data_IF_992539707805
#
_entry.id   IF_992539707805
#
_cell.length_a   1.000
_cell.length_b   1.000
_cell.length_c   1.000
_cell.angle_alpha   90.00
_cell.angle_beta   90.00
_cell.angle_gamma   90.00
#
_symmetry.space_group_name_H-M   'P 1'
#
loop_
_entity.id
_entity.type
_entity.pdbx_description
1 polymer ?
#
# COMPACT_ATOMS: atom_id res chain seq x y z
N UNK A 1 -10.36 23.66 -6.80
CA UNK A 1 -9.77 22.13 -6.49
C UNK A 1 -8.69 22.84 -7.08
N UNK A 2 -7.97 21.55 -6.25
CA UNK A 2 -6.20 21.45 -6.71
C UNK A 2 -5.90 20.48 -8.06
N UNK A 3 -5.14 20.87 -8.73
CA UNK A 3 -5.32 20.46 -10.25
C UNK A 3 -4.53 19.03 -10.05
N UNK A 4 -5.51 18.13 -10.71
CA UNK A 4 -4.84 16.84 -10.03
C UNK A 4 -3.69 16.44 -11.41
N UNK A 5 -2.84 15.76 -11.02
CA UNK A 5 -1.49 15.85 -12.31
C UNK A 5 -2.40 14.60 -13.23
N UNK A 6 -1.52 14.58 -14.17
CA UNK A 6 -2.17 13.12 -15.33
C UNK A 6 -1.67 12.15 -14.44
N UNK A 7 -0.26 11.77 -14.16
CA UNK A 7 0.13 10.86 -13.63
C UNK A 7 -0.69 9.96 -12.56
N UNK A 8 -1.37 10.77 -11.98
CA UNK A 8 -2.50 10.25 -10.86
C UNK A 8 -3.43 10.13 -11.78
N UNK A 9 -4.11 10.65 -12.51
CA UNK A 9 -5.17 10.77 -12.75
C UNK A 9 -5.15 9.00 -13.51
N UNK A 10 -4.25 8.88 -14.41
CA UNK A 10 -4.22 7.47 -15.15
C UNK A 10 -3.86 6.28 -14.45
N UNK A 11 -3.97 6.10 -13.33
CA UNK A 11 -3.29 5.05 -12.48
C UNK A 11 -5.05 4.23 -12.54
N UNK A 12 -4.82 3.12 -12.10
CA UNK A 12 -5.74 2.26 -11.58
C UNK A 12 -6.16 2.06 -10.06
N UNK A 13 -7.44 2.47 -9.17
CA UNK A 13 -7.34 2.35 -7.80
C UNK A 13 -8.25 1.74 -7.39
N UNK A 14 -8.12 0.70 -6.38
CA UNK A 14 -9.29 0.10 -5.41
C UNK A 14 -10.16 0.75 -5.05
N UNK A 15 -11.38 0.79 -4.56
CA UNK A 15 -12.41 1.90 -4.12
C UNK A 15 -13.09 0.62 -3.37
N UNK A 16 -13.20 -0.39 -3.42
CA UNK A 16 -14.20 -1.22 -2.26
C UNK A 16 -13.53 -2.80 -2.74
N UNK A 17 -13.93 -4.03 -2.01
CA UNK A 17 -13.81 -4.85 -1.76
C UNK A 17 -15.61 -5.27 -2.43
N UNK A 18 -15.70 -6.18 -3.78
CA UNK A 18 -17.26 -6.57 -4.02
C UNK A 18 -17.93 -6.96 -2.69
N UNK A 19 -17.66 -8.01 -1.62
CA UNK A 19 -18.25 -8.27 -0.29
C UNK A 19 -18.83 -6.46 -0.17
N UNK A 20 -18.08 -5.50 -0.22
CA UNK A 20 -17.69 -4.79 0.74
C UNK A 20 -19.05 -3.48 0.54
N UNK A 21 -19.32 -3.36 -0.73
CA UNK A 21 -20.10 -2.71 -1.55
C UNK A 21 -21.91 -3.49 -1.42
N UNK A 22 -22.50 -2.21 -0.58
CA UNK A 22 -23.52 -2.68 -0.49
C UNK A 22 -24.79 -3.00 -1.57
N UNK A 23 -25.98 -3.50 -2.02
CA UNK A 23 -26.78 -3.49 -2.86
C UNK A 23 -27.53 -2.13 -2.96
N UNK A 24 -27.68 -1.63 -4.19
CA UNK A 24 -28.02 -0.26 -4.55
C UNK A 24 -26.88 0.71 -5.15
N UNK A 25 -27.38 1.71 -4.46
CA UNK A 25 -26.51 3.41 -4.42
C UNK A 25 -25.78 3.23 -3.23
N UNK A 26 -24.58 3.72 -3.38
CA UNK A 26 -23.44 3.90 -1.95
C UNK A 26 -22.54 4.89 -2.41
N UNK A 27 -22.25 5.77 -2.14
CA UNK A 27 -20.90 7.17 -2.29
C UNK A 27 -19.77 6.12 -1.84
N UNK A 28 -18.72 6.85 -2.58
CA UNK A 28 -17.62 6.20 -2.47
C UNK A 28 -16.44 8.10 -3.34
N UNK A 29 -15.30 8.12 -2.82
CA UNK A 29 -14.27 9.21 -3.73
C UNK A 29 -12.88 8.82 -3.68
N UNK A 30 -12.81 9.15 -4.91
CA UNK A 30 -11.31 9.26 -5.16
C UNK A 30 -11.07 10.56 -5.87
N UNK A 31 -9.57 10.76 -5.31
CA UNK A 31 -8.65 11.90 -6.06
C UNK A 31 -9.34 13.30 -5.75
N UNK A 32 -10.20 13.12 -4.95
CA UNK A 32 -10.60 14.51 -4.20
C UNK A 32 -12.64 14.13 -5.19
N UNK A 33 -13.08 13.50 -6.07
CA UNK A 33 -14.05 13.26 -7.09
C UNK A 33 -14.51 12.55 -6.37
N UNK A 34 -15.94 13.05 -5.74
CA UNK A 34 -17.66 12.18 -5.23
C UNK A 34 -17.43 10.65 -6.69
N UNK A 35 -17.60 9.63 -5.73
CA UNK A 35 -18.32 8.81 -7.22
C UNK A 35 -19.36 8.36 -6.30
N UNK A 36 -20.08 7.72 -6.99
CA UNK A 36 -21.32 7.29 -7.00
C UNK A 36 -21.18 5.80 -7.33
N UNK A 37 -21.33 4.70 -6.68
CA UNK A 37 -20.99 2.98 -7.00
C UNK A 37 -22.47 2.74 -6.50
N UNK A 38 -23.28 1.97 -7.91
CA UNK A 38 -24.38 0.90 -7.86
C UNK A 38 -23.96 -0.46 -7.67
N UNK A 39 -24.57 -1.32 -6.88
CA UNK A 39 -24.15 -2.76 -7.21
C UNK A 39 -25.68 -3.08 -6.96
N UNK A 40 -26.31 -3.98 -8.31
CA UNK A 40 -27.07 -5.02 -8.67
C UNK A 40 -27.30 -5.75 -7.61
N UNK A 41 -28.93 -6.20 -7.40
CA UNK A 41 -28.84 -8.06 -7.20
C UNK A 41 -28.29 -9.15 -7.59
N UNK A 42 -28.35 -9.02 -9.37
CA UNK A 42 -27.40 -9.59 -9.42
C UNK A 42 -26.31 -9.65 -10.09
N UNK A 43 -25.64 -8.29 -8.52
CA UNK A 43 -24.06 -8.26 -8.71
C UNK A 43 -23.22 -7.71 -9.81
N UNK A 44 -23.82 -6.83 -10.54
CA UNK A 44 -23.47 -6.02 -11.37
C UNK A 44 -23.04 -4.97 -10.61
N UNK A 45 -22.01 -4.32 -10.48
CA UNK A 45 -21.50 -3.05 -10.64
C UNK A 45 -20.91 -1.78 -11.30
N UNK A 46 -21.48 -0.23 -11.00
CA UNK A 46 -20.81 0.68 -11.58
C UNK A 46 -20.85 1.87 -10.97
N UNK A 47 -19.58 2.15 -11.55
CA UNK A 47 -19.18 3.32 -10.71
C UNK A 47 -19.04 4.61 -11.94
N UNK A 48 -19.71 5.47 -11.18
CA UNK A 48 -19.77 6.92 -12.12
C UNK A 48 -19.32 8.50 -11.06
N UNK A 49 -18.73 9.00 -11.69
CA UNK A 49 -18.15 10.35 -11.40
C UNK A 49 -19.06 11.34 -12.07
N UNK A 50 -19.59 11.66 -11.33
CA UNK A 50 -20.88 12.94 -12.10
C UNK A 50 -22.16 12.21 -12.41
N UNK A 51 -22.18 12.89 -13.95
CA UNK A 51 -22.93 11.55 -15.39
C UNK A 51 -22.18 10.59 -15.96
N UNK A 52 -20.87 10.51 -15.65
CA UNK A 52 -20.06 9.57 -16.79
C UNK A 52 -19.84 8.56 -15.75
N UNK A 53 -19.88 7.29 -16.85
CA UNK A 53 -19.74 5.93 -16.26
C UNK A 53 -18.06 6.07 -16.18
N UNK A 54 -17.18 5.33 -14.80
CA UNK A 54 -16.09 5.38 -15.14
C UNK A 54 -15.53 3.23 -15.68
N UNK A 55 -14.68 3.30 -16.10
CA UNK A 55 -13.89 2.17 -16.48
C UNK A 55 -14.01 1.20 -15.19
N UNK A 56 -14.09 0.23 -14.69
CA UNK A 56 -13.93 -0.79 -14.20
C UNK A 56 -13.10 -1.95 -14.03
N UNK A 57 -12.29 -2.73 -13.38
CA UNK A 57 -11.76 -3.81 -13.76
C UNK A 57 -11.64 -4.63 -12.38
N UNK A 58 -12.08 -6.07 -12.65
CA UNK A 58 -12.18 -7.04 -11.33
C UNK A 58 -10.85 -7.54 -10.23
N UNK A 59 -10.15 -7.38 -9.98
CA UNK A 59 -8.84 -7.48 -10.07
C UNK A 59 -8.33 -8.06 -8.04
N UNK A 60 -8.03 -9.16 -8.24
CA UNK A 60 -7.47 -8.93 -6.32
C UNK A 60 -8.48 -8.92 -5.68
N UNK A 61 -9.78 -9.68 -5.80
CA UNK A 61 -11.13 -9.08 -5.00
C UNK A 61 -11.35 -8.25 -4.83
N UNK A 62 -11.00 -6.83 -5.33
CA UNK A 62 -11.45 -5.34 -5.61
C UNK A 62 -11.69 -4.97 -6.41
N UNK A 63 -12.80 -3.76 -6.19
CA UNK A 63 -13.19 -3.13 -7.94
C UNK A 63 -12.00 -2.67 -8.03
N UNK A 64 -11.36 -1.93 -9.10
CA UNK A 64 -11.11 -0.88 -9.24
C UNK A 64 -11.33 0.23 -10.63
N UNK A 65 -10.96 1.36 -10.57
CA UNK A 65 -11.58 2.00 -11.23
C UNK A 65 -10.20 3.16 -11.69
N UNK A 66 -10.95 4.21 -12.73
CA UNK A 66 -9.65 5.19 -13.01
C UNK A 66 -10.52 6.79 -13.57
N UNK A 67 -10.33 7.67 -12.71
CA UNK A 67 -10.47 9.10 -13.46
C UNK A 67 -9.66 9.50 -14.77
N UNK A 68 -8.79 8.76 -15.13
CA UNK A 68 -8.17 9.08 -16.37
C UNK A 68 -8.36 8.34 -17.51
N UNK A 69 -7.05 7.98 -18.53
CA UNK A 69 -6.98 7.07 -19.49
C UNK A 69 -5.37 6.46 -19.01
N UNK A 70 -5.22 5.12 -18.44
CA UNK A 70 -3.83 4.35 -17.75
C UNK A 70 -3.58 3.47 -19.07
N UNK A 71 -2.58 3.95 -19.18
CA UNK A 71 -1.77 3.33 -20.44
C UNK A 71 -1.45 1.77 -20.08
N UNK A 72 -1.27 1.29 -18.47
CA UNK A 72 -1.19 0.01 -17.94
C UNK A 72 -2.37 -0.98 -17.44
N UNK A 73 -2.10 -1.57 -17.49
CA UNK A 73 -3.56 -2.73 -16.61
C UNK A 73 -2.78 -3.06 -15.33
N UNK A 74 -3.93 -3.18 -14.47
CA UNK A 74 -3.21 -3.51 -12.73
C UNK A 74 -2.38 -4.23 -13.27
N UNK A 75 -1.03 -4.31 -12.57
CA UNK A 75 -0.15 -4.62 -12.22
C UNK A 75 0.00 -5.89 -11.44
N UNK A 76 0.74 -7.20 -12.23
CA UNK A 76 0.67 -8.75 -11.52
C UNK A 76 0.95 -8.67 -10.68
N UNK A 77 0.40 -9.80 -9.59
CA UNK A 77 0.95 -10.22 -8.51
C UNK A 77 0.40 -11.72 -8.40
N UNK A 78 1.84 -12.41 -8.83
CA UNK A 78 1.70 -14.32 -9.21
C UNK A 78 0.93 -14.72 -8.21
N UNK A 79 1.37 -14.56 -6.84
CA UNK A 79 1.29 -15.13 -5.61
C UNK A 79 -0.63 -15.09 -5.42
N UNK A 80 -1.32 -14.36 -5.83
CA UNK A 80 -2.71 -14.06 -6.53
C UNK A 80 -3.34 -14.92 -7.09
N UNK A 81 -2.43 -15.61 -7.87
CA UNK A 81 -3.47 -16.77 -9.09
C UNK A 81 -2.83 -17.85 -8.41
N UNK A 82 -2.15 -17.57 -7.80
CA UNK A 82 -1.28 -19.19 -6.84
C UNK A 82 -1.85 -20.08 -6.45
N UNK A 83 -2.16 -21.21 -6.62
CA UNK A 83 -3.01 -22.45 -5.83
C UNK A 83 -2.52 -22.46 -4.80
N UNK A 84 -3.50 -22.77 -3.79
CA UNK A 84 -3.00 -23.11 -2.08
C UNK A 84 -2.51 -22.08 -1.25
N UNK A 85 -3.06 -20.66 -1.38
CA UNK A 85 -2.85 -19.37 -1.27
C UNK A 85 -4.15 -18.63 -0.80
N UNK A 86 -4.04 -18.79 1.11
CA UNK A 86 -4.98 -17.76 1.80
C UNK A 86 -4.58 -16.59 1.07
N UNK A 87 -6.08 -15.84 0.26
CA UNK A 87 -6.24 -14.82 0.24
C UNK A 87 -7.16 -13.95 1.30
N UNK A 88 -6.49 -12.75 2.21
CA UNK A 88 -6.94 -12.38 3.34
C UNK A 88 -7.10 -10.95 3.34
N UNK A 89 -8.72 -10.23 2.62
CA UNK A 89 -8.06 -8.78 2.73
C UNK A 89 -8.46 -8.45 4.20
N UNK A 90 -8.04 -7.59 4.53
CA UNK A 90 -8.02 -7.12 6.00
C UNK A 90 -8.49 -5.81 6.38
N UNK A 91 -9.72 -5.89 5.80
CA UNK A 91 -10.62 -4.59 5.83
C UNK A 91 -9.71 -2.99 5.29
N UNK A 92 -11.00 -1.90 5.35
CA UNK A 92 -10.46 -1.07 5.00
C UNK A 92 -10.03 0.24 6.20
N UNK A 93 -9.03 1.00 6.42
CA UNK A 93 -8.81 1.70 6.91
C UNK A 93 -8.36 3.46 6.59
N UNK A 94 -9.56 4.53 6.70
CA UNK A 94 -9.16 5.39 6.48
C UNK A 94 -8.19 6.30 7.37
N UNK A 95 -7.25 6.66 6.75
CA UNK A 95 -6.00 7.69 7.64
C UNK A 95 -6.35 9.46 6.88
N UNK A 96 -6.04 9.92 7.88
CA UNK A 96 -5.70 11.48 7.57
C UNK A 96 -4.29 11.19 7.35
N UNK A 97 -3.77 11.03 6.26
CA UNK A 97 -2.47 11.27 5.55
C UNK A 97 -2.30 11.61 4.13
N UNK A 98 -1.46 12.20 4.01
CA UNK A 98 -1.20 12.09 1.91
C UNK A 98 -1.29 10.07 1.96
N UNK A 99 -1.61 9.76 0.95
CA UNK A 99 -1.87 8.37 0.30
C UNK A 99 -0.43 8.11 0.02
N UNK A 100 1.05 9.36 -0.33
CA UNK A 100 1.88 8.56 -0.64
C UNK A 100 2.61 8.53 0.95
N UNK A 101 2.61 9.28 1.77
CA UNK A 101 3.14 9.21 3.06
C UNK A 101 2.90 7.55 3.83
N UNK A 102 1.56 6.85 3.42
CA UNK A 102 1.18 5.63 4.02
C UNK A 102 2.08 4.37 2.93
N UNK A 103 1.98 4.59 1.56
CA UNK A 103 3.37 4.35 0.78
C UNK A 103 4.68 4.00 1.44
N UNK A 104 5.32 5.40 1.60
CA UNK A 104 6.26 5.18 2.64
C UNK A 104 6.66 5.14 3.69
N UNK A 105 5.76 4.51 4.77
CA UNK A 105 5.81 3.75 5.87
C UNK A 105 5.75 2.88 5.82
N UNK A 106 5.11 2.48 5.16
CA UNK A 106 4.98 0.63 4.36
C UNK A 106 6.46 0.20 3.81
N UNK A 107 7.57 1.21 3.48
CA UNK A 107 8.57 0.72 2.82
C UNK A 107 9.54 1.24 3.83
N UNK A 108 9.13 1.62 5.15
CA UNK A 108 10.39 1.80 6.71
C UNK A 108 10.43 0.94 6.75
N UNK A 109 12.00 0.49 7.44
CA UNK A 109 11.81 -0.29 8.42
C UNK A 109 12.44 0.00 9.52
N UNK A 110 13.13 1.60 9.79
CA UNK A 110 13.75 1.28 10.43
C UNK A 110 13.12 2.04 12.04
N UNK A 111 11.50 1.65 11.66
CA UNK A 111 10.54 2.48 12.83
C UNK A 111 9.85 0.92 13.21
N UNK A 112 9.95 0.00 12.68
CA UNK A 112 10.00 -1.15 13.03
C UNK A 112 9.65 -1.91 14.80
N UNK A 113 11.06 -1.34 15.15
CA UNK A 113 11.40 -1.53 16.51
C UNK A 113 11.25 -0.71 17.48
N UNK A 114 10.56 0.64 17.13
CA UNK A 114 10.20 1.74 17.86
C UNK A 114 8.90 1.75 17.53
N UNK A 115 7.86 1.06 16.95
CA UNK A 115 6.42 1.79 16.74
C UNK A 115 5.73 0.46 16.68
N UNK A 116 6.66 -0.96 16.42
CA UNK A 116 6.22 -2.38 16.22
C UNK A 116 7.19 -3.10 17.21
N UNK A 117 6.92 -2.57 18.83
CA UNK A 117 8.05 -3.13 19.45
C UNK A 117 7.03 -4.61 19.91
N UNK A 118 8.40 -5.32 20.12
CA UNK A 118 8.15 -6.39 20.02
C UNK A 118 7.10 -7.84 19.27
N UNK A 119 6.71 -7.17 18.23
CA UNK A 119 6.26 -7.57 16.77
C UNK A 119 7.54 -7.50 15.61
N UNK A 120 7.30 -6.23 15.04
CA UNK A 120 8.57 -6.53 14.26
C UNK A 120 9.77 -6.10 14.17
N UNK A 121 10.10 -5.55 15.53
CA UNK A 121 11.57 -5.60 16.03
C UNK A 121 11.92 -4.97 17.34
N UNK A 122 12.38 -5.05 18.24
CA UNK A 122 12.74 -4.96 19.52
C UNK A 122 14.06 -4.17 19.84
N UNK A 123 14.10 -3.26 20.88
CA UNK A 123 15.56 -2.89 21.35
C UNK A 123 16.10 -4.18 21.93
N UNK A 124 17.47 -4.34 21.95
CA UNK A 124 18.38 -3.07 21.14
C UNK A 124 18.56 -3.63 19.65
N UNK A 125 17.92 -4.41 19.28
CA UNK A 125 18.09 -4.71 17.85
C UNK A 125 17.50 -3.92 16.71
N UNK A 126 18.21 -2.87 16.87
CA UNK A 126 17.69 -1.35 16.05
C UNK A 126 18.16 -1.18 14.31
N UNK A 127 18.97 -1.88 14.52
CA UNK A 127 19.76 -1.40 12.93
C UNK A 127 19.23 -1.99 11.82
N UNK A 128 19.06 -0.89 10.84
CA UNK A 128 18.87 -1.50 9.63
C UNK A 128 20.01 -1.69 8.79
N UNK A 129 20.04 -3.18 8.13
CA UNK A 129 21.55 -3.67 7.25
C UNK A 129 21.17 -3.08 6.01
N UNK A 130 22.22 -3.03 5.73
CA UNK A 130 22.66 -2.63 3.91
C UNK A 130 21.91 -3.16 3.03
N UNK A 131 20.65 -2.77 2.33
CA UNK A 131 20.02 -3.36 1.52
C UNK A 131 20.19 -2.23 0.05
N UNK A 132 19.56 -3.74 -1.11
CA UNK A 132 19.57 -2.69 -2.29
C UNK A 132 18.29 -2.13 -3.15
N UNK A 133 18.36 -1.17 -3.62
CA UNK A 133 17.40 -0.20 -4.03
C UNK A 133 17.70 0.53 -5.87
N UNK A 134 16.90 -0.07 -6.19
CA UNK A 134 16.34 0.19 -7.78
C UNK A 134 15.28 0.53 -8.04
N UNK A 135 15.32 1.62 -9.25
CA UNK A 135 13.85 1.82 -10.06
C UNK A 135 14.16 0.90 -11.33
N UNK A 136 13.48 -0.60 -11.24
CA UNK A 136 13.66 -1.15 -13.10
C UNK A 136 12.75 -0.53 -13.88
N UNK A 137 13.36 0.09 -14.67
CA UNK A 137 13.00 0.62 -15.79
C UNK A 137 11.91 0.20 -16.93
N UNK A 138 11.71 -1.58 -17.14
CA UNK A 138 11.45 -2.11 -17.54
C UNK A 138 10.02 -2.10 -17.41
N UNK A 139 9.85 -2.59 -16.13
CA UNK A 139 8.54 -2.93 -15.10
C UNK A 139 7.75 -1.26 -14.53
N UNK A 140 8.91 -0.07 -14.93
CA UNK A 140 9.03 0.91 -13.92
C UNK A 140 8.11 1.03 -12.34
N UNK A 141 8.82 0.55 -12.05
CA UNK A 141 8.58 0.26 -10.54
C UNK A 141 9.93 0.29 -9.83
N UNK A 142 9.50 0.83 -8.27
CA UNK A 142 10.75 0.20 -7.27
C UNK A 142 10.73 -0.93 -6.68
N UNK A 143 11.80 -1.26 -6.35
CA UNK A 143 12.46 -2.35 -5.73
C UNK A 143 13.58 -2.04 -4.44
N UNK A 144 13.14 -2.96 -3.47
CA UNK A 144 14.23 -2.68 -2.01
C UNK A 144 14.45 -4.59 -2.60
N UNK A 145 15.50 -4.61 -2.40
CA UNK A 145 16.10 -6.52 -2.57
C UNK A 145 17.29 -6.59 -0.91
N UNK A 146 17.48 -7.46 -1.07
CA UNK A 146 18.43 -8.33 0.43
C UNK A 146 17.98 -7.29 1.28
N UNK A 147 16.57 -7.02 1.85
CA UNK A 147 16.32 -6.22 2.75
C UNK A 147 16.16 -7.28 3.94
N UNK A 148 16.63 -7.38 5.55
CA UNK A 148 16.65 -8.00 6.41
C UNK A 148 16.29 -7.45 7.99
N UNK A 149 16.00 -7.55 8.10
CA UNK A 149 15.32 -7.37 9.77
C UNK A 149 15.00 -8.91 11.36
N UNK A 150 15.34 -8.91 12.10
CA UNK A 150 15.31 -9.51 13.42
C UNK A 150 14.16 -8.91 13.63
N UNK A 151 12.69 -10.00 13.52
CA UNK A 151 11.74 -9.84 14.44
C UNK A 151 11.50 -10.76 15.42
N UNK A 152 11.08 -10.08 16.17
CA UNK A 152 10.50 -11.36 17.47
C UNK A 152 9.38 -11.93 17.23
N UNK A 153 8.45 -11.87 16.41
CA UNK A 153 7.28 -12.53 15.60
C UNK A 153 6.92 -12.08 14.16
N UNK A 154 7.77 -12.97 13.71
CA UNK A 154 7.73 -12.94 12.04
C UNK A 154 6.43 -13.37 11.43
N UNK A 155 5.88 -14.03 12.03
CA UNK A 155 4.20 -14.26 11.35
C UNK A 155 3.56 -14.62 12.48
N UNK A 156 1.98 -14.85 12.17
CA UNK A 156 1.25 -15.16 13.55
C UNK A 156 1.96 -16.35 13.83
N UNK A 157 2.27 -17.25 13.20
CA UNK A 157 2.70 -18.73 13.10
C UNK A 157 4.53 -19.06 14.08
N UNK A 158 4.56 -17.50 13.74
CA UNK A 158 6.04 -17.92 14.08
C UNK A 158 5.76 -18.36 16.12
N UNK A 159 7.07 -19.29 16.67
CA UNK A 159 7.47 -19.52 18.09
C UNK A 159 8.37 -18.74 18.59
N UNK A 160 9.61 -18.59 17.47
CA UNK A 160 10.82 -17.51 18.49
C UNK A 160 10.88 -16.71 17.46
N UNK A 161 12.03 -15.73 17.66
CA UNK A 161 12.41 -14.85 16.75
C UNK A 161 13.20 -14.99 15.74
N UNK A 162 13.25 -14.78 14.43
CA UNK A 162 13.96 -14.88 13.25
C UNK A 162 14.34 -13.74 12.06
N UNK A 163 15.46 -13.85 12.20
CA UNK A 163 16.18 -13.14 10.79
C UNK A 163 14.91 -13.34 9.42
N UNK A 164 14.20 -12.39 9.33
CA UNK A 164 13.20 -11.92 8.15
C UNK A 164 13.80 -11.18 7.18
N UNK A 165 13.57 -11.96 5.84
CA UNK A 165 13.78 -11.34 4.87
C UNK A 165 12.56 -11.22 4.34
N UNK A 166 12.82 -9.50 3.34
CA UNK A 166 12.15 -8.92 2.76
C UNK A 166 12.57 -8.44 0.83
N UNK A 167 11.60 -8.29 0.44
CA UNK A 167 11.44 -7.55 -1.05
C UNK A 167 10.46 -6.79 -0.63
N UNK A 168 10.54 -5.71 -1.30
CA UNK A 168 9.68 -4.47 -1.06
C UNK A 168 9.47 -4.05 -2.47
N UNK A 169 8.39 -3.70 -3.30
CA UNK A 169 8.16 -3.39 -4.46
C UNK A 169 6.95 -2.52 -4.55
N UNK A 170 6.96 -0.83 -4.95
CA UNK A 170 6.17 -0.23 -5.65
C UNK A 170 5.51 -0.09 -6.90
N UNK A 171 4.50 -0.57 -7.25
CA UNK A 171 4.24 -0.84 -8.28
C UNK A 171 3.48 0.53 -9.31
N UNK A 172 2.73 1.23 -8.31
CA UNK A 172 2.26 2.32 -8.73
C UNK A 172 2.34 3.48 -7.76
N UNK A 173 2.20 5.13 -7.79
CA UNK A 173 2.58 5.66 -6.61
C UNK A 173 1.61 5.58 -5.36
N UNK A 174 0.59 4.84 -5.33
CA UNK A 174 -0.25 4.53 -3.99
C UNK A 174 -0.73 3.16 -4.36
N UNK A 175 0.53 2.08 -4.72
CA UNK A 175 0.41 0.57 -4.53
C UNK A 175 1.70 0.22 -3.92
N UNK A 176 2.17 -0.59 -3.34
CA UNK A 176 3.41 -1.51 -2.53
C UNK A 176 2.83 -2.44 -2.06
N UNK A 177 3.66 -3.64 -2.13
CA UNK A 177 3.95 -4.89 -1.85
C UNK A 177 4.86 -5.64 -1.19
N UNK A 178 5.13 -6.26 -0.05
CA UNK A 178 5.95 -6.88 0.06
C UNK A 178 6.18 -8.90 0.12
N UNK A 179 7.02 -8.71 -0.21
CA UNK A 179 7.73 -10.58 0.07
C UNK A 179 8.30 -10.96 1.15
N UNK A 180 7.56 -11.44 2.63
CA UNK A 180 8.17 -12.13 3.72
C UNK A 180 8.54 -13.41 3.44
N UNK A 181 9.65 -13.82 4.23
CA UNK A 181 9.77 -15.20 4.80
C UNK A 181 8.78 -15.94 5.49
N UNK A 182 8.76 -17.11 4.58
CA UNK A 182 7.22 -17.86 5.19
C UNK A 182 8.12 -18.47 6.00
N UNK A 183 7.45 -18.94 7.15
CA UNK A 183 8.24 -19.74 8.08
C UNK A 183 7.08 -21.40 7.85
N UNK A 184 6.87 -21.83 6.97
CA UNK A 184 6.15 -22.67 6.35
C UNK A 184 6.24 -23.28 5.22
N UNK A 185 7.40 -22.68 4.35
CA UNK A 185 7.80 -22.79 3.54
C UNK A 185 9.32 -21.92 3.54
N UNK A 186 9.91 -22.56 2.63
CA UNK A 186 11.41 -22.38 2.39
C UNK A 186 11.99 -21.97 0.85
N UNK A 187 11.00 -21.95 -0.01
CA UNK A 187 10.98 -21.57 -1.32
C UNK A 187 9.69 -20.56 -1.47
N UNK A 188 9.05 -20.64 -0.84
CA UNK A 188 7.63 -19.44 -1.31
C UNK A 188 7.71 -18.40 -0.20
N UNK A 189 7.40 -17.14 -0.66
CA UNK A 189 7.21 -16.22 -0.16
C UNK A 189 5.81 -15.82 0.50
N UNK A 190 5.63 -15.21 1.78
CA UNK A 190 4.23 -14.64 1.66
C UNK A 190 4.55 -13.20 1.20
N UNK A 191 3.17 -12.93 1.08
CA UNK A 191 3.05 -11.92 0.51
C UNK A 191 1.85 -10.73 0.90
N UNK A 192 2.47 -9.51 1.71
CA UNK A 192 1.20 -8.46 1.71
C UNK A 192 1.29 -7.07 1.16
N UNK A 193 0.07 -6.96 0.77
CA UNK A 193 -0.26 -5.99 -0.38
C UNK A 193 -0.46 -4.75 0.50
N UNK A 194 -0.40 -3.52 0.34
CA UNK A 194 -1.47 -2.35 0.58
C UNK A 194 -1.51 -1.19 -0.63
N UNK A 195 -2.77 -1.47 -1.09
CA UNK A 195 -3.30 -0.58 -2.05
C UNK A 195 -3.78 0.36 -1.36
N UNK A 196 -3.48 1.72 -1.67
CA UNK A 196 -3.83 3.51 -1.25
C UNK A 196 -5.19 4.01 -2.20
N UNK A 197 -6.01 3.87 -1.71
CA UNK A 197 -7.04 4.62 -2.28
C UNK A 197 -7.07 6.27 -1.65
N UNK A 198 -6.26 7.04 -2.63
CA UNK A 198 -6.50 8.55 -2.41
C UNK A 198 -7.80 9.49 -2.33
N UNK A 199 -8.38 9.63 -1.11
CA UNK A 199 -9.96 10.12 -1.15
C UNK A 199 -9.69 11.84 -1.64
N UNK A 200 -8.57 12.51 -0.68
CA UNK A 200 -8.06 13.91 -0.71
C UNK A 200 -6.83 14.12 -0.76
N UNK A 201 -6.17 15.14 -1.20
CA UNK A 201 -5.01 15.27 -0.92
C UNK A 201 -4.02 14.49 0.49
N UNK A 202 -4.68 15.21 1.10
CA UNK A 202 -4.45 15.06 2.96
C UNK A 202 -5.49 13.39 3.69
N UNK A 203 -6.48 12.80 2.96
CA UNK A 203 -6.72 11.93 3.48
C UNK A 203 -6.93 10.72 2.61
N UNK A 204 -6.89 9.50 2.55
CA UNK A 204 -6.81 8.15 1.61
C UNK A 204 -7.23 6.88 2.81
N UNK A 205 -7.86 5.99 2.12
CA UNK A 205 -8.25 4.58 2.46
C UNK A 205 -7.18 3.60 2.42
N UNK A 206 -6.63 2.76 3.44
CA UNK A 206 -5.73 2.06 2.89
C UNK A 206 -6.60 0.60 2.91
N UNK A 207 -6.53 -0.20 2.01
CA UNK A 207 -6.43 -1.44 1.71
C UNK A 207 -5.82 -2.57 1.67
N UNK A 208 -5.20 -3.34 2.80
CA UNK A 208 -4.29 -4.17 3.31
C UNK A 208 -4.78 -5.95 2.49
N UNK A 209 -4.13 -6.40 2.18
CA UNK A 209 -4.29 -8.13 1.70
C UNK A 209 -3.18 -8.41 1.84
N UNK A 210 -2.96 -9.79 2.30
CA UNK A 210 -2.47 -10.98 2.45
C UNK A 210 -2.59 -11.87 1.36
N UNK A 211 -1.44 -12.70 1.09
CA UNK A 211 -1.48 -13.72 0.00
C UNK A 211 -0.29 -14.91 0.92
N UNK A 212 -1.06 -15.85 1.61
CA UNK A 212 -0.25 -16.62 2.65
C UNK A 212 -0.25 -18.13 2.59
N UNK A 213 0.64 -18.44 3.27
CA UNK A 213 0.88 -19.80 3.37
C UNK A 213 0.49 -20.38 4.56
N UNK A 214 -0.37 -20.12 5.33
CA UNK A 214 -0.75 -20.74 7.11
C UNK A 214 -2.52 -20.96 6.34
N UNK A 215 -2.09 -22.47 6.97
CA UNK A 215 -3.17 -23.23 6.74
C UNK A 215 -3.51 -23.60 8.57
N UNK A 216 -3.28 -22.90 9.06
CA UNK A 216 -3.45 -23.31 10.61
C UNK A 216 -3.91 -22.05 11.34
N UNK A 217 -3.82 -20.78 11.45
CA UNK A 217 -4.57 -19.70 11.93
C UNK A 217 -5.66 -19.56 11.15
N UNK A 218 -6.46 -18.69 11.87
CA UNK A 218 -8.17 -18.58 11.81
C UNK A 218 -8.25 -17.20 10.63
N UNK A 219 -9.12 -16.89 10.08
CA UNK A 219 -8.98 -15.90 8.84
C UNK A 219 -9.08 -14.70 9.70
N UNK A 220 -9.65 -14.35 10.88
CA UNK A 220 -9.72 -13.63 12.06
C UNK A 220 -8.79 -13.13 13.08
N UNK A 221 -8.24 -14.36 13.41
CA UNK A 221 -6.83 -13.46 14.06
C UNK A 221 -5.35 -13.14 12.98
N UNK A 222 -5.66 -13.41 11.24
CA UNK A 222 -4.66 -12.78 11.03
C UNK A 222 -4.90 -11.67 10.35
N UNK A 223 -6.74 -11.24 10.14
CA UNK A 223 -6.76 -9.88 10.25
C UNK A 223 -6.49 -9.14 11.41
N UNK A 224 -6.97 -9.72 12.51
CA UNK A 224 -6.64 -8.95 13.61
C UNK A 224 -5.11 -8.49 13.53
N UNK A 225 -4.15 -9.43 13.49
CA UNK A 225 -2.74 -9.06 13.39
C UNK A 225 -2.63 -7.70 12.59
N UNK A 226 -2.97 -8.23 11.41
CA UNK A 226 -2.19 -6.86 10.54
C UNK A 226 -3.55 -5.54 10.58
N UNK A 227 -4.14 -5.76 11.53
CA UNK A 227 -4.75 -4.62 12.05
C UNK A 227 -4.02 -3.58 12.98
N UNK A 228 -3.36 -4.93 13.76
CA UNK A 228 -2.59 -4.50 15.01
C UNK A 228 -1.59 -3.61 14.50
N UNK A 229 -1.09 -3.83 13.83
CA UNK A 229 0.19 -3.24 13.32
C UNK A 229 -0.04 -2.01 12.69
N UNK A 230 -1.14 -2.16 11.72
CA UNK A 230 -1.38 -0.93 10.93
C UNK A 230 -1.66 -0.08 11.67
N UNK A 231 -3.00 -0.19 12.84
CA UNK A 231 -3.07 0.77 13.54
C UNK A 231 -2.09 1.30 14.89
N UNK A 232 -0.82 0.96 14.84
CA UNK A 232 0.30 1.54 15.59
C UNK A 232 0.96 2.51 14.27
N UNK A 233 0.99 2.15 13.58
CA UNK A 233 1.23 3.01 12.21
C UNK A 233 0.29 3.93 11.98
N UNK A 234 -1.12 4.24 11.85
CA UNK A 234 -1.84 5.33 12.02
C UNK A 234 -1.49 6.58 12.91
N UNK A 235 -1.25 6.26 14.11
CA UNK A 235 -1.03 7.38 15.43
C UNK A 235 0.18 7.90 14.48
N UNK A 236 1.27 7.49 13.85
CA UNK A 236 2.25 8.06 13.78
C UNK A 236 2.25 9.05 12.22
N UNK A 237 1.19 8.51 11.46
CA UNK A 237 0.70 8.87 9.98
C UNK A 237 0.09 10.26 10.29
N UNK A 238 -1.03 10.31 10.68
CA UNK A 238 -1.67 11.18 11.42
C UNK A 238 -0.91 12.27 12.33
N UNK A 239 -0.13 12.83 12.24
CA UNK A 239 0.80 12.91 13.37
C UNK A 239 1.89 13.79 12.57
N UNK A 240 2.58 13.23 11.40
CA UNK A 240 3.13 14.10 10.79
C UNK A 240 2.84 15.09 9.91
N UNK A 241 3.96 15.98 10.19
CA UNK A 241 3.45 17.33 9.37
C UNK A 241 4.98 17.62 8.72
N UNK A 242 5.09 18.32 7.60
CA UNK A 242 3.31 18.82 7.00
C UNK A 242 2.58 17.30 6.58
N UNK A 243 1.77 17.36 6.59
CA UNK A 243 0.51 16.16 6.11
C UNK A 243 0.80 16.23 4.90
N UNK A 244 1.26 16.75 3.65
CA UNK A 244 1.46 16.33 2.13
C UNK A 244 2.80 15.96 2.34
N UNK A 245 3.59 14.63 1.48
CA UNK A 245 4.41 14.65 0.98
C UNK A 245 5.89 15.67 1.04
N UNK A 246 6.36 15.87 1.36
CA UNK A 246 7.52 17.06 1.15
C UNK A 246 8.55 16.53 -0.05
N UNK A 247 8.65 17.24 -1.19
CA UNK A 247 9.40 16.76 -2.49
C UNK A 247 9.98 17.95 -2.39
N UNK A 248 10.45 18.99 -1.68
CA UNK A 248 11.52 19.55 -2.11
C UNK A 248 13.02 19.41 -1.57
N UNK A 249 14.01 19.81 -1.74
CA UNK A 249 15.15 19.07 -1.13
C UNK A 249 16.18 20.25 0.35
N UNK A 250 16.12 19.30 1.40
CA UNK A 250 16.62 19.54 2.86
C UNK A 250 15.28 19.54 3.32
N UNK A 251 14.05 19.59 2.81
CA UNK A 251 13.07 19.76 4.09
C UNK A 251 12.72 18.36 4.55
N UNK A 252 13.21 17.23 4.49
CA UNK A 252 13.76 16.23 5.59
C UNK A 252 15.35 15.42 5.16
N UNK A 253 15.69 15.15 6.48
CA UNK A 253 17.11 14.68 6.49
C UNK A 253 16.96 13.03 6.59
N UNK A 254 17.30 12.67 5.47
CA UNK A 254 17.42 11.18 4.96
C UNK A 254 18.61 11.12 5.67
N UNK A 255 18.70 9.45 5.81
CA UNK A 255 19.96 8.89 6.32
C UNK A 255 19.91 7.65 5.80
N UNK A 256 20.62 6.38 5.41
CA UNK A 256 21.04 5.47 4.90
C UNK A 256 20.09 4.33 4.96
N UNK A 257 19.12 4.28 6.23
CA UNK A 257 18.11 3.32 6.19
C UNK A 257 17.03 4.12 5.43
N UNK A 258 17.22 4.92 4.68
CA UNK A 258 16.16 5.26 3.90
C UNK A 258 16.09 5.37 2.40
N UNK A 259 16.77 4.58 2.29
CA UNK A 259 17.14 4.59 0.89
C UNK A 259 16.35 3.97 -0.09
N UNK A 260 14.77 3.43 0.23
CA UNK A 260 13.81 2.90 -0.21
C UNK A 260 13.21 4.40 -0.70
N UNK A 261 12.99 5.09 0.63
CA UNK A 261 12.37 6.14 0.46
C UNK A 261 12.55 7.54 -0.46
N UNK A 262 13.88 7.51 -0.46
CA UNK A 262 14.70 8.62 -1.53
C UNK A 262 14.37 7.68 -2.80
N UNK A 263 14.59 6.84 -3.43
CA UNK A 263 14.07 6.14 -4.60
C UNK A 263 12.76 6.66 -4.96
N UNK A 264 12.02 5.98 -4.13
CA UNK A 264 10.21 6.10 -4.21
C UNK A 264 10.02 8.16 -4.57
N UNK A 265 10.50 9.02 -3.89
CA UNK A 265 10.33 10.04 -3.78
C UNK A 265 11.36 10.44 -5.25
N UNK A 266 12.21 10.08 -5.32
CA UNK A 266 12.81 10.22 -6.93
C UNK A 266 11.79 10.36 -8.08
N UNK A 267 11.53 8.86 -7.76
CA UNK A 267 10.85 8.06 -8.99
C UNK A 267 9.09 8.58 -9.61
N UNK A 268 8.59 9.26 -8.24
CA UNK A 268 7.61 10.17 -8.01
C UNK A 268 7.71 11.55 -9.08
N UNK A 269 8.86 12.16 -8.70
CA UNK A 269 9.13 13.54 -9.09
C UNK A 269 9.55 13.04 -10.84
N UNK A 270 10.25 11.81 -10.76
CA UNK A 270 10.65 11.51 -12.48
C UNK A 270 9.12 11.85 -13.33
N UNK A 271 7.91 11.03 -12.62
CA UNK A 271 6.55 11.07 -13.25
C UNK A 271 5.59 12.17 -12.67
N UNK A 272 6.32 13.09 -12.44
CA UNK A 272 5.51 14.38 -12.39
C UNK A 272 4.65 13.90 -11.28
N UNK A 273 4.64 13.17 -10.43
CA UNK A 273 3.61 13.36 -9.69
C UNK A 273 3.47 14.56 -8.42
N UNK A 274 2.31 15.55 -8.27
CA UNK A 274 1.76 15.86 -7.39
C UNK A 274 0.81 15.93 -6.09
N UNK A 275 -0.09 15.53 -6.56
CA UNK A 275 -1.50 15.03 -6.01
C UNK A 275 -0.58 14.66 -4.61
N UNK A 276 -0.96 14.63 -3.65
CA UNK A 276 -0.46 14.62 -2.23
C UNK A 276 0.51 14.63 -2.05
N UNK A 277 1.50 15.44 -2.55
CA UNK A 277 2.93 16.25 -2.32
C UNK A 277 2.91 17.99 -1.98
N UNK A 278 3.64 18.02 -1.33
CA UNK A 278 3.81 19.61 -0.81
C UNK A 278 4.17 20.42 -2.26
N UNK A 279 4.18 19.60 -3.68
CA UNK A 279 4.66 20.58 -4.63
C UNK A 279 3.73 21.35 -5.27
N UNK A 280 3.31 22.56 -5.77
CA UNK A 280 2.01 22.96 -6.29
C UNK A 280 2.52 22.39 -8.15
N UNK A 281 0.79 22.30 -8.33
CA UNK A 281 0.90 22.30 -10.19
C UNK A 281 1.39 23.48 -10.46
N UNK A 282 2.35 23.27 -11.43
CA UNK A 282 2.72 24.44 -12.12
C UNK A 282 1.55 24.68 -13.17
N UNK A 283 0.72 25.61 -13.17
CA UNK A 283 -0.58 25.91 -14.53
C UNK A 283 -0.14 25.99 -15.87
#
# INVERSE_FOLDING_TARGET
MMAIDKTSLDQWYPIDTETLIPYGLSANRLLGIDLAVTRTEDGDVTVKAQENNLPIRRRYGYIWTTLGSPDKEIFPIEEADEPHRRIVPCGAVTVKASGLRIVENFLDMAHFPFVHTDILGSEPHTEVEHYNVEIRRDVDEVWATNCQFFQPQAALSATDGLMTHYIYRVMTPFTTLLYKTCPNSDSRWDVICLFVQPLDPDRCRAHPIMYLLDDQSTTASLIQFQQLIFLQDRIILENQRPVLLPMEPRSEIPTRADATSIAYRRWLKEKGVTYGTSLKTVA
#
